data_IF_314783642803
#
_entry.id   IF_314783642803
#
_cell.length_a   1.000
_cell.length_b   1.000
_cell.length_c   1.000
_cell.angle_alpha   90.00
_cell.angle_beta   90.00
_cell.angle_gamma   90.00
#
_symmetry.space_group_name_H-M   'P 1'
#
loop_
_entity.id
_entity.type
_entity.pdbx_description
1 polymer ?
#
# COMPACT_ATOMS: atom_id res chain seq x y z
N UNK A 1 32.55 -3.77 -7.59
CA UNK A 1 33.10 -3.82 -8.08
C UNK A 1 32.45 -3.49 -8.73
N UNK A 2 32.21 -3.86 -8.77
CA UNK A 2 32.08 -3.56 -9.84
C UNK A 2 30.90 -3.44 -9.86
N UNK A 3 30.83 -4.08 -9.91
CA UNK A 3 30.19 -4.09 -10.02
C UNK A 3 29.41 -4.46 -9.78
N UNK A 4 29.51 -4.69 -9.66
CA UNK A 4 28.94 -5.05 -9.71
C UNK A 4 28.20 -4.54 -9.66
N UNK A 5 28.17 -4.28 -9.68
CA UNK A 5 27.93 -3.13 -9.47
C UNK A 5 26.74 -3.31 -9.97
N UNK A 6 27.47 -3.17 -10.46
CA UNK A 6 26.74 -3.56 -11.05
C UNK A 6 25.53 -3.99 -11.34
N UNK A 7 25.87 -4.09 -10.85
CA UNK A 7 25.30 -3.76 -11.12
C UNK A 7 24.30 -3.90 -11.36
N UNK A 8 24.25 -3.37 -10.84
CA UNK A 8 23.04 -3.55 -10.77
C UNK A 8 22.77 -2.79 -11.49
N UNK A 9 22.87 -2.45 -11.87
CA UNK A 9 22.65 -1.68 -12.29
C UNK A 9 22.43 -1.84 -12.78
N UNK A 10 22.00 -2.69 -12.68
CA UNK A 10 21.74 -2.80 -13.65
C UNK A 10 20.81 -3.05 -13.81
N UNK A 11 20.92 -3.36 -13.54
CA UNK A 11 20.02 -3.76 -13.41
C UNK A 11 19.12 -3.24 -13.28
N UNK A 12 19.30 -3.43 -13.62
CA UNK A 12 18.49 -2.78 -13.24
C UNK A 12 17.79 -1.89 -13.86
N UNK A 13 18.07 -1.91 -14.55
CA UNK A 13 17.60 -1.87 -14.71
C UNK A 13 16.88 -2.33 -15.42
N UNK A 14 17.11 -2.79 -15.67
CA UNK A 14 16.87 -3.09 -16.10
C UNK A 14 15.95 -3.18 -16.10
N UNK A 15 15.47 -3.26 -15.60
CA UNK A 15 14.62 -3.75 -15.69
C UNK A 15 14.05 -3.00 -16.14
N UNK A 16 14.59 -2.69 -16.33
CA UNK A 16 13.76 -1.72 -16.68
C UNK A 16 13.95 -1.35 -17.35
N UNK A 17 13.84 -2.20 -17.77
CA UNK A 17 13.64 -1.54 -19.04
C UNK A 17 12.86 -1.37 -19.38
N UNK A 18 12.26 -1.94 -19.99
CA UNK A 18 11.19 -1.90 -20.11
C UNK A 18 10.02 -0.72 -19.71
N UNK A 19 11.08 0.40 -20.21
CA UNK A 19 10.19 1.30 -19.54
C UNK A 19 8.67 2.05 -19.41
N UNK A 20 8.59 1.43 -20.28
CA UNK A 20 6.44 1.73 -19.77
C UNK A 20 6.32 1.46 -18.96
N UNK A 21 6.44 -0.17 -18.77
CA UNK A 21 6.11 -1.01 -17.58
C UNK A 21 7.06 -0.08 -16.34
N UNK A 22 7.82 -0.22 -16.00
CA UNK A 22 8.64 0.52 -15.28
C UNK A 22 8.00 2.01 -14.47
N UNK A 23 7.57 2.87 -15.61
CA UNK A 23 6.86 3.82 -15.37
C UNK A 23 5.01 3.57 -14.58
N UNK A 24 4.55 2.76 -15.23
CA UNK A 24 3.44 2.37 -14.65
C UNK A 24 3.64 1.85 -13.03
N UNK A 25 4.62 0.84 -12.85
CA UNK A 25 4.92 1.03 -11.60
C UNK A 25 5.22 1.39 -10.37
N UNK A 26 6.01 2.41 -10.84
CA UNK A 26 7.36 3.49 -10.03
C UNK A 26 6.69 4.47 -9.57
N UNK A 27 7.16 5.20 -8.53
CA UNK A 27 7.21 6.54 -7.82
C UNK A 27 5.68 6.43 -7.79
N UNK A 28 5.70 8.07 -7.19
CA UNK A 28 4.29 8.16 -6.14
C UNK A 28 2.77 7.22 -6.66
N UNK A 29 2.91 7.37 -8.00
CA UNK A 29 1.87 6.98 -8.48
C UNK A 29 1.53 5.92 -8.89
N UNK A 30 2.62 5.52 -8.91
CA UNK A 30 2.49 3.56 -8.73
C UNK A 30 2.38 2.91 -7.42
N UNK A 31 3.24 3.73 -6.48
CA UNK A 31 2.76 3.48 -5.25
C UNK A 31 1.58 3.55 -4.53
N UNK A 32 1.21 4.10 -4.84
CA UNK A 32 -1.03 4.91 -4.34
C UNK A 32 -1.71 3.30 -5.36
N UNK A 33 -1.43 3.48 -6.48
CA UNK A 33 -1.92 2.25 -6.89
C UNK A 33 -2.08 0.96 -6.35
N UNK A 34 -0.49 0.73 -5.85
CA UNK A 34 -0.20 -0.82 -5.16
C UNK A 34 -1.47 -0.37 -4.12
N UNK A 35 -0.92 0.15 -3.32
CA UNK A 35 -2.10 0.30 -2.28
C UNK A 35 -3.21 0.49 -2.26
N UNK A 36 -3.91 0.81 -3.11
CA UNK A 36 -5.03 0.48 -3.48
C UNK A 36 -5.63 -0.73 -3.95
N UNK A 37 -4.79 -1.17 -4.69
CA UNK A 37 -4.85 -2.76 -4.89
C UNK A 37 -4.96 -3.85 -3.64
N UNK A 38 -3.91 -3.23 -2.63
CA UNK A 38 -3.72 -4.17 -1.37
C UNK A 38 -5.36 -3.50 -0.37
N UNK A 39 -5.65 -2.60 -1.08
CA UNK A 39 -7.04 -2.43 0.26
C UNK A 39 -8.34 -3.30 -1.02
N UNK A 40 -8.51 -3.16 -1.40
CA UNK A 40 -9.01 -4.02 -2.39
C UNK A 40 -9.26 -5.39 -2.35
N UNK A 41 -7.82 -5.83 -1.89
CA UNK A 41 -7.86 -7.20 -1.83
C UNK A 41 -7.87 -7.46 -0.20
N UNK A 42 -8.09 -6.92 0.72
CA UNK A 42 -8.12 -6.66 2.16
C UNK A 42 -9.54 -6.74 2.99
N UNK A 43 -10.06 -7.95 3.67
CA UNK A 43 -10.97 -8.15 4.36
C UNK A 43 -11.00 -8.18 5.53
N UNK A 44 -11.29 -7.42 6.05
CA UNK A 44 -11.25 -6.67 7.80
C UNK A 44 -11.97 -8.31 8.26
N UNK A 45 -13.11 -8.40 7.77
CA UNK A 45 -13.22 -10.01 8.24
C UNK A 45 -12.18 -11.18 8.62
N UNK A 46 -11.18 -11.17 7.50
CA UNK A 46 -10.93 -12.28 7.43
C UNK A 46 -9.17 -12.29 8.19
N UNK A 47 -8.96 -10.72 9.11
CA UNK A 47 -7.48 -10.85 9.95
C UNK A 47 -7.56 -10.85 10.82
N UNK A 48 -8.75 -11.51 11.87
CA UNK A 48 -8.59 -12.38 12.85
C UNK A 48 -8.51 -14.01 12.48
N UNK A 49 -8.79 -14.31 11.81
CA UNK A 49 -8.78 -15.86 11.39
C UNK A 49 -7.52 -16.43 11.17
N UNK A 50 -7.46 -17.82 11.71
CA UNK A 50 -5.88 -18.12 11.26
C UNK A 50 -5.74 -19.21 10.09
N UNK A 51 -4.16 -18.91 10.13
CA UNK A 51 -3.53 -19.52 8.88
C UNK A 51 -3.70 -18.80 7.68
N UNK A 52 -3.36 -19.36 6.36
CA UNK A 52 -3.48 -18.51 5.60
C UNK A 52 -3.79 -17.39 4.96
N UNK A 53 -5.20 -17.35 4.99
CA UNK A 53 -6.14 -16.30 5.39
C UNK A 53 -6.12 -15.02 6.30
N UNK A 54 -5.86 -15.41 6.97
CA UNK A 54 -5.86 -14.45 8.43
C UNK A 54 -3.97 -13.64 7.92
N UNK A 55 -3.30 -14.15 7.62
CA UNK A 55 -1.98 -13.74 7.33
C UNK A 55 -2.06 -12.80 6.08
N UNK A 56 -2.89 -13.51 5.35
CA UNK A 56 -2.90 -12.74 3.79
C UNK A 56 -3.36 -11.21 4.16
N UNK A 57 -4.81 -11.03 4.65
CA UNK A 57 -5.36 -10.34 5.33
C UNK A 57 -3.97 -9.14 6.43
N UNK A 58 -3.63 -9.15 6.58
CA UNK A 58 -2.79 -8.84 7.85
C UNK A 58 -1.36 -8.36 6.90
N UNK A 59 -0.87 -9.11 6.12
CA UNK A 59 -0.09 -8.65 5.08
C UNK A 59 -0.59 -7.33 4.37
N UNK A 60 -1.40 -7.52 3.28
CA UNK A 60 -2.74 -6.03 2.72
C UNK A 60 -2.75 -5.24 3.16
N UNK A 61 -3.28 -4.90 4.58
CA UNK A 61 -3.28 -4.49 5.45
C UNK A 61 -1.78 -3.34 5.43
N UNK A 62 -0.97 -4.43 6.18
CA UNK A 62 0.31 -4.04 6.05
C UNK A 62 0.84 -2.79 5.04
N UNK A 63 0.98 -3.57 3.86
CA UNK A 63 1.43 -2.93 2.54
C UNK A 63 0.15 -2.23 2.16
N UNK A 64 -0.87 -1.63 2.40
CA UNK A 64 -1.71 -0.89 2.13
C UNK A 64 -0.94 0.49 3.02
N UNK A 65 -0.77 0.52 3.83
CA UNK A 65 0.06 1.39 5.14
C UNK A 65 1.19 1.96 4.31
N UNK A 66 2.04 0.77 4.11
CA UNK A 66 3.27 1.46 3.82
C UNK A 66 3.76 1.98 2.53
N UNK A 67 2.78 1.10 1.05
CA UNK A 67 2.98 2.02 0.05
C UNK A 67 2.05 3.27 -0.16
N UNK A 68 1.11 3.59 1.07
CA UNK A 68 0.44 4.65 0.77
C UNK A 68 1.04 5.98 1.52
N UNK A 69 1.78 5.42 2.50
CA UNK A 69 3.15 6.26 3.17
C UNK A 69 4.02 6.76 2.13
N UNK A 70 4.46 6.11 1.43
CA UNK A 70 5.65 6.16 0.16
C UNK A 70 5.14 6.75 -0.75
N UNK A 71 3.69 6.62 -1.27
CA UNK A 71 3.02 7.31 -2.12
C UNK A 71 3.34 9.24 -1.77
N UNK A 72 2.56 9.22 -0.69
CA UNK A 72 2.34 10.51 -0.02
C UNK A 72 3.74 11.78 0.61
N UNK A 73 4.75 10.22 0.45
CA UNK A 73 6.49 11.32 1.16
C UNK A 73 6.53 11.80 -0.59
N UNK A 74 6.37 10.89 -1.76
CA UNK A 74 6.70 11.57 -3.03
C UNK A 74 5.95 12.12 -3.52
N UNK A 75 4.50 12.28 -3.36
CA UNK A 75 4.02 13.69 -3.58
C UNK A 75 2.45 13.71 -2.84
N UNK A 76 2.38 15.20 -2.05
CA UNK A 76 1.54 15.65 -1.45
C UNK A 76 0.27 14.86 -1.38
N UNK A 77 -0.58 14.78 -3.11
CA UNK A 77 -1.49 14.41 -3.23
C UNK A 77 -2.16 13.16 -2.37
N UNK A 78 -1.11 12.26 -2.48
CA UNK A 78 -1.25 11.45 -1.78
C UNK A 78 -1.70 10.88 -0.48
N UNK A 79 -1.46 12.10 0.19
CA UNK A 79 -1.61 12.39 2.03
C UNK A 79 -2.99 11.95 2.33
N UNK A 80 -4.05 12.27 1.94
CA UNK A 80 -5.29 11.82 1.98
C UNK A 80 -5.57 10.44 2.38
N UNK A 81 -5.09 9.60 0.92
CA UNK A 81 -5.00 8.12 1.49
C UNK A 81 -4.02 7.95 2.36
N UNK A 82 -3.13 8.02 2.48
CA UNK A 82 -2.43 7.47 3.50
C UNK A 82 -2.60 7.73 4.75
N UNK A 83 -3.19 8.88 4.95
CA UNK A 83 -3.64 9.43 6.49
C UNK A 83 -5.19 8.77 6.43
N UNK A 84 -5.95 8.18 5.84
CA UNK A 84 -7.29 7.59 5.88
C UNK A 84 -6.53 6.28 6.53
N UNK A 85 -5.36 5.58 5.97
CA UNK A 85 -4.93 4.21 6.22
C UNK A 85 -4.41 4.18 7.21
N UNK A 86 -3.82 4.84 7.44
CA UNK A 86 -2.73 4.98 9.00
C UNK A 86 -3.63 4.80 9.91
N UNK A 87 -4.85 6.47 9.66
CA UNK A 87 -5.84 6.32 11.18
C UNK A 87 -6.38 5.18 11.28
N UNK A 88 -6.74 4.26 10.05
CA UNK A 88 -7.52 2.75 10.79
C UNK A 88 -6.51 2.25 11.37
N UNK A 89 -5.54 2.06 10.87
CA UNK A 89 -4.72 1.10 11.83
C UNK A 89 -4.58 1.17 13.11
N UNK A 90 -3.99 2.85 13.74
CA UNK A 90 -3.91 3.35 14.46
C UNK A 90 -5.23 3.08 15.33
N UNK A 91 -6.54 3.56 15.18
CA UNK A 91 -7.28 2.74 15.88
C UNK A 91 -7.82 1.86 16.01
N UNK A 92 -7.35 0.71 15.37
CA UNK A 92 -7.39 -0.67 15.16
C UNK A 92 -6.55 -1.06 16.26
N UNK A 93 -5.37 -0.60 16.25
CA UNK A 93 -3.94 -0.84 17.55
C UNK A 93 -4.47 -0.65 18.89
N UNK A 94 -5.67 0.40 18.89
CA UNK A 94 -6.05 0.65 20.55
C UNK A 94 -7.10 -0.57 20.77
N UNK A 95 -7.95 -0.75 19.89
CA UNK A 95 -9.21 -1.25 20.34
C UNK A 95 -9.21 -2.90 19.67
N UNK A 96 -7.81 -3.10 18.95
CA UNK A 96 -8.03 -4.01 18.14
C UNK A 96 -9.55 -4.83 17.28
N UNK A 97 -10.33 -4.08 17.19
CA UNK A 97 -11.51 -4.45 16.53
C UNK A 97 -11.67 -3.76 15.41
N UNK A 98 -12.67 -3.68 14.13
CA UNK A 98 -12.61 -3.20 13.35
C UNK A 98 -13.75 -2.54 13.68
N UNK A 99 -14.05 -1.67 14.50
CA UNK A 99 -15.03 -0.79 14.64
C UNK A 99 -15.89 0.13 13.59
N UNK A 100 -16.86 0.73 13.62
CA UNK A 100 -16.91 1.94 12.98
C UNK A 100 -16.24 3.03 12.43
N UNK A 101 -15.66 3.58 13.48
CA UNK A 101 -14.30 4.28 13.52
C UNK A 101 -13.39 4.03 12.12
N UNK A 102 -12.31 2.38 12.40
CA UNK A 102 -11.76 1.93 11.68
C UNK A 102 -12.32 1.82 10.47
N UNK A 103 -13.78 1.47 10.07
CA UNK A 103 -14.16 1.21 8.78
C UNK A 103 -14.33 2.27 8.33
N UNK A 104 -14.81 3.33 9.05
CA UNK A 104 -14.84 4.70 8.23
C UNK A 104 -13.67 5.03 7.54
N UNK A 105 -12.86 5.05 7.73
CA UNK A 105 -11.43 5.56 7.68
C UNK A 105 -10.88 4.97 6.51
N UNK A 106 -11.52 3.45 6.34
CA UNK A 106 -10.99 2.31 5.62
C UNK A 106 -12.07 2.67 4.25
N UNK A 107 -13.06 3.10 4.39
CA UNK A 107 -14.13 3.24 3.14
C UNK A 107 -13.42 4.82 2.95
N UNK A 108 -12.85 6.09 4.07
CA UNK A 108 -12.63 7.02 2.94
C UNK A 108 -11.30 6.72 2.21
N UNK A 109 -10.12 5.52 2.74
CA UNK A 109 -9.50 4.97 1.68
C UNK A 109 -9.66 4.62 0.74
N UNK A 110 -10.40 3.70 0.36
CA UNK A 110 -11.42 3.74 -0.68
C UNK A 110 -12.12 4.25 -1.70
N UNK A 111 -12.46 5.21 -0.97
CA UNK A 111 -13.42 6.37 -2.06
C UNK A 111 -12.19 7.26 -2.52
N UNK A 112 -11.07 7.74 -1.99
CA UNK A 112 -9.78 8.15 -2.24
C UNK A 112 -9.22 7.24 -3.58
N UNK A 113 -9.32 5.86 -3.60
CA UNK A 113 -8.56 4.90 -4.57
C UNK A 113 -10.05 4.76 -5.82
N UNK A 114 -11.24 5.17 -5.90
CA UNK A 114 -12.24 5.41 -6.90
C UNK A 114 -11.73 6.33 -7.40
N UNK A 115 -11.10 7.68 -7.34
CA UNK A 115 -10.88 8.57 -7.91
C UNK A 115 -9.58 8.62 -8.53
N UNK A 116 -8.58 7.58 -8.47
CA UNK A 116 -7.24 7.28 -9.42
C UNK A 116 -7.57 6.73 -10.68
#
# INVERSE_FOLDING_TARGET
MAGLVLGVAGTGVAWTLSGDTASAGGGPAGDAQAACRALDGFDPAKYTEKGPAGEIALNRYAAADALSASAAAGDARYAPLAQAVRGSRQRHAVTFEFNAEVKKELDRARAFCEDL
#
